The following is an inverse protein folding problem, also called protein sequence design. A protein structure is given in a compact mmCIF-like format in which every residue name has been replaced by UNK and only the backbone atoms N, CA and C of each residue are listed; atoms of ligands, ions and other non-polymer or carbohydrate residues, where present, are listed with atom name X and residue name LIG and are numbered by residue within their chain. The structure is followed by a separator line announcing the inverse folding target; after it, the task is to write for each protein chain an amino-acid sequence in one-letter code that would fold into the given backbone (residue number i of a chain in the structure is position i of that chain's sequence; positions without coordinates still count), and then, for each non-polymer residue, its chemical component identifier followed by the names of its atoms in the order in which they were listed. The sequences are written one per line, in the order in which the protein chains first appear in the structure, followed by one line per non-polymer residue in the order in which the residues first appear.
data_IF_756832028769
#
_entry.id   IF_756832028769
#
_cell.length_a   1.000
_cell.length_b   1.000
_cell.length_c   1.000
_cell.angle_alpha   90.00
_cell.angle_beta   90.00
_cell.angle_gamma   90.00
#
_symmetry.space_group_name_H-M   'P 1'
#
loop_
_entity.id
_entity.type
_entity.pdbx_description
1 polymer ?
#
# COMPACT_ATOMS: atom_id res chain seq x y z
N UNK A 1 -17.07 -11.49 -5.73
CA UNK A 1 -15.73 -11.64 -6.41
C UNK A 1 -14.83 -10.58 -5.47
N UNK A 2 -13.45 -10.87 -5.54
CA UNK A 2 -12.55 -10.07 -4.91
C UNK A 2 -11.53 -9.10 -6.20
N UNK A 3 -12.00 -9.07 -6.89
CA UNK A 3 -10.94 -8.40 -7.98
C UNK A 3 -10.01 -7.44 -7.20
N UNK A 4 -9.13 -6.99 -7.67
CA UNK A 4 -8.04 -5.81 -7.11
C UNK A 4 -7.20 -5.57 -8.57
N UNK A 5 -6.88 -4.15 -8.97
CA UNK A 5 -5.78 -3.62 -9.87
C UNK A 5 -4.62 -4.36 -10.11
N UNK A 6 -3.97 -4.92 -10.63
CA UNK A 6 -3.03 -4.76 -11.10
C UNK A 6 -2.23 -3.78 -11.02
N UNK A 7 -0.77 -3.54 -10.31
CA UNK A 7 -0.05 -2.44 -10.47
C UNK A 7 0.23 -1.72 -11.72
N UNK A 8 0.58 -0.69 -11.32
CA UNK A 8 0.35 0.36 -12.45
C UNK A 8 2.41 0.16 -12.99
N UNK A 9 2.23 0.64 -14.27
CA UNK A 9 4.02 0.61 -15.15
C UNK A 9 4.84 1.48 -13.87
N UNK A 10 5.98 0.75 -13.69
CA UNK A 10 6.72 1.82 -12.86
C UNK A 10 6.73 2.03 -11.15
N UNK A 11 5.73 1.59 -10.96
CA UNK A 11 5.16 1.68 -9.34
C UNK A 11 6.38 0.81 -8.47
N UNK A 12 6.68 1.10 -7.89
CA UNK A 12 7.53 0.62 -6.48
C UNK A 12 6.97 -0.41 -6.05
N UNK A 13 7.38 -1.85 -5.54
CA UNK A 13 6.91 -3.12 -4.96
C UNK A 13 6.07 -2.31 -3.58
N UNK A 14 6.76 -1.61 -3.21
CA UNK A 14 6.90 -1.34 -1.60
C UNK A 14 5.87 -0.52 -1.42
N UNK A 15 5.39 0.40 -2.44
CA UNK A 15 4.22 0.77 -2.97
C UNK A 15 2.88 0.14 -3.38
N UNK A 16 2.96 -0.86 -4.06
CA UNK A 16 1.70 -1.87 -4.40
C UNK A 16 1.64 -2.69 -3.30
N UNK A 17 2.46 -3.11 -2.01
CA UNK A 17 1.83 -4.04 -1.34
C UNK A 17 1.41 -2.99 -0.10
N UNK A 18 1.66 -1.79 -0.15
CA UNK A 18 0.23 -0.68 0.45
C UNK A 18 -0.67 -0.56 -0.17
N UNK A 19 -1.21 -0.74 -1.10
CA UNK A 19 -2.28 -0.31 -1.90
C UNK A 19 -2.92 -1.85 -1.87
N UNK A 20 -2.17 -3.33 -1.65
CA UNK A 20 -2.47 -4.15 -1.78
C UNK A 20 -3.32 -4.60 0.04
N UNK A 21 -2.70 -3.86 0.62
CA UNK A 21 -3.38 -4.27 2.31
C UNK A 21 -4.18 -3.27 2.74
N UNK A 22 -4.12 -1.93 2.24
CA UNK A 22 -5.26 -1.00 1.94
C UNK A 22 -6.89 -1.58 1.23
N UNK A 23 -6.71 -2.64 0.49
CA UNK A 23 -7.73 -3.34 -0.33
C UNK A 23 -7.63 -4.61 0.63
N UNK A 24 -7.75 -4.94 1.61
CA UNK A 24 -8.07 -6.31 2.20
C UNK A 24 -9.42 -6.28 2.48
N UNK A 25 -9.97 -7.59 2.20
CA UNK A 25 -11.12 -7.91 2.38
C UNK A 25 -11.89 -7.76 3.45
N UNK A 26 -11.11 -8.15 4.52
CA UNK A 26 -11.50 -7.35 5.75
C UNK A 26 -11.06 -6.00 6.36
N UNK A 27 -12.03 -5.39 6.59
CA UNK A 27 -11.96 -4.28 7.67
C UNK A 27 -10.77 -4.45 8.07
N UNK A 28 -10.84 -5.10 9.42
CA UNK A 28 -9.88 -4.74 10.18
C UNK A 28 -8.41 -4.83 10.13
N UNK A 29 -8.42 -5.65 8.73
CA UNK A 29 -6.71 -5.92 8.61
C UNK A 29 -6.68 -4.64 7.63
N UNK A 30 -7.25 -3.62 7.33
CA UNK A 30 -6.80 -2.45 6.67
C UNK A 30 -6.11 -1.82 8.06
N UNK A 31 -4.61 -1.33 6.96
CA UNK A 31 -4.10 -0.24 8.07
C UNK A 31 -4.60 1.18 8.30
N UNK A 32 -4.53 1.51 9.78
CA UNK A 32 -4.72 3.30 10.10
C UNK A 32 -4.04 3.79 9.27
N UNK A 33 -4.27 4.92 9.23
CA UNK A 33 -3.91 6.04 8.45
C UNK A 33 -2.29 6.40 8.80
N UNK A 34 -2.24 6.74 10.42
CA UNK A 34 -1.06 6.80 10.64
C UNK A 34 0.21 5.73 10.48
N UNK A 35 -0.41 4.68 10.13
CA UNK A 35 0.92 3.16 9.89
C UNK A 35 1.07 3.77 8.99
N UNK A 36 -0.37 4.11 7.64
CA UNK A 36 0.02 4.41 6.85
C UNK A 36 1.02 5.54 6.34
N UNK A 37 1.10 6.86 6.76
CA UNK A 37 1.84 7.88 6.85
C UNK A 37 3.22 7.27 7.12
N UNK A 38 3.20 6.47 8.56
CA UNK A 38 4.82 5.93 8.65
C UNK A 38 5.14 5.27 8.06
N UNK A 39 5.12 3.99 7.22
CA UNK A 39 5.16 3.14 5.83
C UNK A 39 5.79 4.40 4.94
N UNK A 40 4.92 5.13 4.35
CA UNK A 40 5.18 5.97 2.96
C UNK A 40 6.10 6.91 3.23
N UNK A 41 6.49 7.38 4.14
CA UNK A 41 7.41 8.21 4.69
C UNK A 41 9.25 7.29 4.54
N UNK A 42 9.11 6.11 5.12
CA UNK A 42 10.04 5.29 5.28
C UNK A 42 10.48 5.07 3.15
N UNK A 43 9.14 4.97 2.77
CA UNK A 43 9.51 4.36 1.19
C UNK A 43 10.27 5.97 0.46
N UNK A 44 9.42 7.09 0.72
CA UNK A 44 9.61 8.39 0.36
C UNK A 44 11.45 8.94 0.40
N UNK A 45 11.98 8.27 1.69
CA UNK A 45 13.14 8.06 1.61
C UNK A 45 14.37 7.51 1.41
N UNK A 46 13.84 6.47 0.62
CA UNK A 46 14.55 5.14 -0.14
C UNK A 46 14.46 5.94 -1.71
N UNK A 47 13.89 6.74 -2.36
CA UNK A 47 13.25 7.31 -3.64
C UNK A 47 14.03 8.53 -3.47
N UNK A 48 14.21 9.17 -2.47
CA UNK A 48 14.59 10.75 -2.49
C UNK A 48 16.52 10.37 -1.88
#
# INVERSE_FOLDING_TARGET
SGYRMSAPQHCPEDIFKIMMKCWDYKPENRPKFTELQKELTVIKKKIT
#
